data_IF_912108022422
#
_entry.id   IF_912108022422
#
_cell.length_a   1.000
_cell.length_b   1.000
_cell.length_c   1.000
_cell.angle_alpha   90.00
_cell.angle_beta   90.00
_cell.angle_gamma   90.00
#
_symmetry.space_group_name_H-M   'P 1'
#
loop_
_entity.id
_entity.type
_entity.pdbx_description
1 polymer ?
#
# COMPACT_ATOMS: atom_id res chain seq x y z
N UNK A 1 9.19 38.87 67.47
CA UNK A 1 9.41 38.67 65.95
C UNK A 1 10.38 37.84 65.25
N UNK A 2 9.71 37.02 64.05
CA UNK A 2 10.38 36.30 63.25
C UNK A 2 11.83 35.77 63.33
N UNK A 3 11.97 34.60 63.67
CA UNK A 3 12.36 33.82 62.00
C UNK A 3 12.24 32.34 62.25
N UNK A 4 12.04 31.76 61.03
CA UNK A 4 12.21 30.52 60.59
C UNK A 4 13.46 29.54 60.18
N UNK A 5 13.50 28.77 60.18
CA UNK A 5 14.53 27.62 59.72
C UNK A 5 13.86 26.19 59.68
N UNK A 6 13.59 26.08 58.31
CA UNK A 6 12.99 24.80 57.94
C UNK A 6 14.71 23.76 57.60
N UNK A 7 14.41 22.36 58.42
CA UNK A 7 15.38 21.63 58.00
C UNK A 7 14.35 20.67 56.89
N UNK A 8 14.77 20.58 55.70
CA UNK A 8 14.48 19.60 55.01
C UNK A 8 14.59 18.02 54.99
N UNK A 9 13.58 17.14 55.08
CA UNK A 9 13.04 16.33 55.07
C UNK A 9 13.48 15.67 53.60
N UNK A 10 14.74 14.30 53.69
CA UNK A 10 15.37 13.58 52.38
C UNK A 10 14.12 12.84 52.26
N UNK A 11 13.26 13.22 51.15
CA UNK A 11 12.30 12.23 50.33
C UNK A 11 13.76 11.30 49.17
N UNK A 12 13.64 9.61 49.53
CA UNK A 12 13.85 9.06 48.65
C UNK A 12 12.78 9.04 47.40
N UNK A 13 13.48 9.38 46.42
CA UNK A 13 13.03 8.92 45.26
C UNK A 13 13.28 8.26 44.43
N UNK A 14 12.96 7.25 44.66
CA UNK A 14 12.74 5.91 44.16
C UNK A 14 12.14 5.69 43.00
N UNK A 15 13.13 6.07 41.69
CA UNK A 15 12.40 5.87 40.09
C UNK A 15 11.68 4.88 39.92
N UNK A 16 10.55 4.91 40.04
CA UNK A 16 9.75 3.59 38.97
C UNK A 16 10.24 3.92 37.89
N UNK A 17 10.88 3.01 37.44
CA UNK A 17 11.09 2.33 36.34
C UNK A 17 9.64 2.39 35.51
N UNK A 18 8.82 2.84 34.64
CA UNK A 18 7.54 2.52 34.36
C UNK A 18 7.96 0.52 33.87
N UNK A 19 7.19 0.24 34.51
CA UNK A 19 6.95 -1.02 33.98
C UNK A 19 6.16 -0.97 32.63
N UNK A 20 7.06 -1.32 31.29
CA UNK A 20 6.32 -1.46 30.12
C UNK A 20 5.07 -2.50 30.17
N UNK A 21 4.22 -2.48 30.48
CA UNK A 21 3.10 -3.10 30.43
C UNK A 21 2.95 -3.72 28.70
N UNK A 22 3.97 -4.85 28.59
CA UNK A 22 4.06 -5.98 27.53
C UNK A 22 3.19 -5.78 26.66
N UNK A 23 2.78 -5.24 25.59
CA UNK A 23 1.40 -5.16 24.46
C UNK A 23 1.14 -6.69 24.27
N UNK A 24 0.12 -6.98 24.48
CA UNK A 24 -0.36 -8.38 24.63
C UNK A 24 -0.35 -8.39 23.16
N UNK A 25 -0.01 -9.79 22.64
CA UNK A 25 -0.08 -10.22 20.86
C UNK A 25 -1.32 -9.95 20.17
N UNK A 26 -1.53 -9.66 19.29
CA UNK A 26 -2.79 -9.76 18.29
C UNK A 26 -2.83 -10.49 16.89
N UNK A 27 -4.04 -11.03 16.74
CA UNK A 27 -3.86 -11.27 15.24
C UNK A 27 -5.25 -10.62 14.57
N UNK A 28 -4.09 -10.90 13.33
CA UNK A 28 -5.10 -10.04 12.22
C UNK A 28 -6.01 -11.04 11.66
N UNK A 29 -7.53 -10.28 11.97
CA UNK A 29 -8.22 -11.15 11.43
C UNK A 29 -8.68 -9.91 9.34
N UNK A 30 -9.43 -11.22 8.82
CA UNK A 30 -10.35 -10.21 7.73
C UNK A 30 -11.50 -10.48 7.59
N UNK A 31 -12.06 -11.89 7.81
CA UNK A 31 -13.59 -12.11 7.56
C UNK A 31 -14.07 -13.01 8.43
N UNK A 32 -15.03 -13.36 8.96
CA UNK A 32 -15.74 -14.09 9.67
C UNK A 32 -17.51 -13.88 9.82
N UNK A 33 -17.79 -15.59 10.06
CA UNK A 33 -18.90 -15.58 10.62
C UNK A 33 -19.53 -16.48 11.37
N UNK A 34 -20.57 -16.33 12.13
CA UNK A 34 -21.25 -17.11 13.29
C UNK A 34 -21.57 -18.50 12.30
N UNK A 35 -21.92 -18.53 11.11
CA UNK A 35 -22.21 -19.91 10.33
C UNK A 35 -20.94 -20.07 9.81
N UNK A 36 -20.62 -21.18 9.46
CA UNK A 36 -19.54 -22.07 8.93
C UNK A 36 -19.73 -22.23 7.63
N UNK A 37 -20.20 -22.03 6.87
CA UNK A 37 -20.46 -22.41 5.51
C UNK A 37 -20.97 -20.86 4.92
N UNK A 38 -20.81 -19.83 5.61
CA UNK A 38 -20.92 -18.72 5.12
C UNK A 38 -19.67 -18.04 5.28
N UNK A 39 -18.57 -18.37 6.42
CA UNK A 39 -17.15 -18.25 6.50
C UNK A 39 -16.40 -18.80 5.21
N UNK A 40 -16.92 -20.04 4.91
CA UNK A 40 -15.60 -21.01 4.11
C UNK A 40 -16.05 -20.00 2.97
N UNK A 41 -17.61 -19.69 2.26
CA UNK A 41 -17.80 -19.24 1.39
C UNK A 41 -16.86 -17.99 1.01
N UNK A 42 -16.44 -16.99 1.92
CA UNK A 42 -15.70 -16.01 1.80
C UNK A 42 -14.43 -16.07 1.26
N UNK A 43 -13.73 -17.49 0.87
CA UNK A 43 -12.47 -17.94 0.61
C UNK A 43 -13.14 -17.45 -1.22
N UNK A 44 -13.69 -17.35 -1.58
CA UNK A 44 -14.22 -17.23 -3.24
C UNK A 44 -13.30 -15.46 -3.39
N UNK A 45 -13.72 -14.66 -2.42
CA UNK A 45 -13.24 -13.52 -2.89
C UNK A 45 -11.62 -13.46 -2.36
N UNK A 46 -11.11 -14.34 -1.93
CA UNK A 46 -9.48 -14.44 -1.07
C UNK A 46 -8.79 -13.96 -2.47
N UNK A 47 -8.68 -14.48 -3.43
CA UNK A 47 -7.91 -14.63 -4.81
C UNK A 47 -7.57 -13.00 -5.62
N UNK A 48 -8.91 -12.48 -5.75
CA UNK A 48 -8.73 -11.00 -6.11
C UNK A 48 -8.15 -10.16 -5.08
N UNK A 49 -7.99 -10.55 -3.41
CA UNK A 49 -7.04 -9.93 -2.70
C UNK A 49 -5.70 -9.99 -2.31
N UNK A 50 -5.58 -11.38 -2.34
CA UNK A 50 -4.22 -11.87 -2.50
C UNK A 50 -3.28 -11.60 -3.43
N UNK A 51 -3.68 -11.04 -4.58
CA UNK A 51 -2.57 -11.13 -5.57
C UNK A 51 -2.39 -9.26 -5.37
N UNK A 52 -3.26 -8.99 -4.74
CA UNK A 52 -3.01 -7.57 -4.82
C UNK A 52 -1.74 -6.82 -3.40
N UNK A 53 -2.70 -7.83 -2.57
CA UNK A 53 -1.32 -7.76 -1.33
C UNK A 53 0.09 -8.27 -1.33
N UNK A 54 0.15 -9.41 -2.41
CA UNK A 54 1.47 -9.48 -3.38
C UNK A 54 2.44 -8.63 -3.84
N UNK A 55 1.22 -8.23 -4.93
CA UNK A 55 1.88 -7.39 -5.63
C UNK A 55 2.20 -5.69 -5.05
N UNK A 56 1.74 -5.35 -3.83
CA UNK A 56 1.65 -4.46 -3.37
C UNK A 56 2.96 -4.92 -1.90
N UNK A 57 3.47 -6.06 -2.36
CA UNK A 57 4.37 -5.98 -1.14
C UNK A 57 4.47 -6.53 0.51
N UNK A 58 2.83 -7.35 0.72
CA UNK A 58 3.04 -7.72 2.00
C UNK A 58 2.70 -8.86 1.65
N UNK A 59 3.43 -10.05 2.47
CA UNK A 59 3.25 -11.29 2.49
C UNK A 59 2.71 -11.84 3.54
N UNK A 60 2.08 -12.76 3.40
CA UNK A 60 1.16 -13.60 4.31
C UNK A 60 2.48 -14.39 5.15
N UNK A 61 2.48 -15.29 6.17
CA UNK A 61 3.28 -16.46 6.68
C UNK A 61 2.53 -17.65 6.10
N UNK A 62 3.44 -18.78 5.97
CA UNK A 62 2.72 -19.77 5.77
C UNK A 62 1.93 -20.49 6.07
N UNK A 63 1.09 -21.10 5.48
CA UNK A 63 -0.39 -21.37 5.98
C UNK A 63 -1.44 -20.54 6.47
N UNK A 64 -1.40 -19.38 5.64
CA UNK A 64 -2.14 -18.04 6.02
C UNK A 64 -2.86 -17.58 4.27
N UNK A 65 -3.86 -17.19 4.26
CA UNK A 65 -5.10 -16.89 5.57
C UNK A 65 -5.79 -18.57 6.36
N UNK A 66 -5.84 -18.61 7.41
CA UNK A 66 -6.78 -19.92 7.53
C UNK A 66 -8.18 -19.34 8.10
N UNK A 67 -8.98 -20.39 8.12
CA UNK A 67 -9.87 -20.59 8.70
C UNK A 67 -9.89 -21.36 10.13
N UNK A 68 -10.60 -20.50 11.40
CA UNK A 68 -10.27 -21.17 12.55
C UNK A 68 -11.74 -20.97 12.95
N UNK A 69 -12.07 -22.10 13.94
CA UNK A 69 -13.23 -21.51 14.84
C UNK A 69 -12.76 -20.59 16.06
N UNK A 70 -12.83 -19.40 16.45
CA UNK A 70 -12.26 -18.33 17.47
C UNK A 70 -12.40 -19.05 18.75
N UNK A 71 -13.08 -20.02 19.33
CA UNK A 71 -12.86 -20.66 20.33
C UNK A 71 -11.50 -21.21 20.77
N UNK A 72 -10.55 -21.50 19.66
CA UNK A 72 -9.50 -22.53 19.40
C UNK A 72 -8.45 -21.72 19.44
N UNK A 73 -8.95 -20.43 19.38
CA UNK A 73 -7.80 -19.12 19.48
C UNK A 73 -7.92 -18.39 21.05
N UNK A 74 -6.98 -19.00 22.02
CA UNK A 74 -7.09 -18.05 23.14
C UNK A 74 -6.85 -16.51 23.22
N UNK A 75 -8.17 -15.96 23.58
CA UNK A 75 -8.24 -14.27 23.84
C UNK A 75 -9.10 -14.10 22.94
N UNK A 76 -9.54 -14.80 21.54
CA UNK A 76 -10.67 -14.27 20.72
C UNK A 76 -11.94 -15.09 21.61
N UNK A 77 -13.26 -13.84 21.07
CA UNK A 77 -14.50 -14.10 21.83
C UNK A 77 -15.09 -15.75 21.16
N UNK A 78 -15.46 -16.53 21.86
CA UNK A 78 -16.21 -18.01 21.28
C UNK A 78 -16.99 -17.80 19.97
N UNK A 79 -17.76 -18.57 19.13
CA UNK A 79 -18.67 -18.28 18.35
C UNK A 79 -18.72 -17.51 17.43
N UNK A 80 -17.57 -17.48 16.61
CA UNK A 80 -17.34 -17.06 15.05
C UNK A 80 -16.39 -18.20 14.45
N UNK A 81 -16.17 -18.17 13.06
CA UNK A 81 -15.17 -18.71 12.13
C UNK A 81 -14.51 -17.78 11.51
N UNK A 82 -13.68 -17.69 11.52
CA UNK A 82 -12.40 -16.20 11.13
C UNK A 82 -11.62 -16.78 10.61
N UNK A 83 -11.17 -15.90 9.18
CA UNK A 83 -9.70 -16.08 8.49
C UNK A 83 -8.79 -15.37 9.15
N UNK A 84 -7.86 -15.95 9.65
CA UNK A 84 -6.43 -15.27 10.62
C UNK A 84 -5.88 -15.53 9.16
N UNK A 85 -5.27 -13.84 9.14
CA UNK A 85 -3.98 -13.33 8.46
C UNK A 85 -2.83 -13.92 8.92
N UNK A 86 -2.75 -13.36 10.20
CA UNK A 86 -1.24 -13.54 10.85
C UNK A 86 -1.53 -13.52 12.75
N UNK A 87 -0.66 -13.50 13.02
CA UNK A 87 -0.49 -12.87 14.33
C UNK A 87 0.63 -12.45 15.23
N UNK A 88 0.97 -11.19 15.08
CA UNK A 88 2.26 -10.40 15.65
C UNK A 88 1.86 -10.02 16.82
N UNK A 89 3.05 -9.21 17.22
CA UNK A 89 3.65 -8.46 18.51
C UNK A 89 2.81 -7.15 18.25
N UNK A 90 1.95 -6.44 18.88
CA UNK A 90 1.19 -5.14 19.37
C UNK A 90 1.54 -4.23 18.02
N UNK A 91 2.97 -4.25 18.51
CA UNK A 91 4.01 -2.58 17.56
C UNK A 91 3.96 -2.71 16.90
N UNK A 92 3.80 -4.46 15.75
CA UNK A 92 4.53 -5.06 14.69
C UNK A 92 3.07 -4.68 13.72
N UNK A 93 2.15 -4.75 14.23
CA UNK A 93 0.34 -5.26 13.61
C UNK A 93 0.13 -3.76 13.42
N UNK A 94 0.26 -2.62 14.08
CA UNK A 94 -0.64 -1.60 13.26
C UNK A 94 -0.63 -0.89 11.68
N UNK A 95 1.10 -0.77 11.37
CA UNK A 95 0.98 -0.39 9.97
C UNK A 95 0.58 -1.79 8.82
N UNK A 96 1.14 -3.29 9.14
CA UNK A 96 0.22 -4.11 8.60
C UNK A 96 -1.55 -3.89 8.29
N UNK A 97 -2.23 -3.83 9.29
CA UNK A 97 -3.51 -3.62 9.57
C UNK A 97 -3.91 -2.49 9.46
N UNK A 98 -3.12 -1.11 8.31
CA UNK A 98 -3.43 -0.16 8.01
C UNK A 98 -3.21 -0.66 6.31
N UNK A 99 -2.36 -1.03 6.02
CA UNK A 99 -2.51 -1.58 4.61
C UNK A 99 -3.62 -2.81 4.41
N UNK A 100 -4.18 -3.75 5.41
CA UNK A 100 -4.93 -4.15 4.72
C UNK A 100 -6.31 -3.74 4.86
N UNK A 101 -6.46 -2.64 5.89
CA UNK A 101 -7.97 -2.18 5.77
C UNK A 101 -8.16 -1.45 4.43
N UNK A 102 -6.75 -0.78 3.79
CA UNK A 102 -6.92 0.18 2.49
C UNK A 102 -7.37 -0.76 1.42
N UNK A 103 -7.88 -1.97 1.37
CA UNK A 103 -8.03 -2.95 -0.03
C UNK A 103 -8.77 -4.13 0.97
N UNK A 104 -9.23 -4.26 2.01
CA UNK A 104 -10.19 -4.98 2.86
C UNK A 104 -10.73 -4.18 4.21
N UNK A 105 -11.42 -3.47 3.94
CA UNK A 105 -11.81 -2.37 5.20
C UNK A 105 -12.28 -3.26 6.32
N UNK A 106 -12.85 -4.29 6.21
CA UNK A 106 -13.37 -5.37 7.04
C UNK A 106 -12.62 -5.97 7.92
N UNK A 107 -11.46 -5.72 7.62
CA UNK A 107 -9.91 -6.14 8.41
C UNK A 107 -9.76 -5.81 9.39
N UNK A 108 -9.56 -6.61 10.89
CA UNK A 108 -9.61 -5.86 12.10
C UNK A 108 -7.97 -6.68 13.03
N UNK A 109 -7.94 -6.09 14.09
CA UNK A 109 -6.99 -6.63 14.98
C UNK A 109 -7.76 -6.90 16.54
N UNK A 110 -7.25 -8.37 17.02
CA UNK A 110 -7.87 -8.89 18.34
C UNK A 110 -6.68 -9.01 18.96
N UNK A 111 -6.81 -8.66 20.42
CA UNK A 111 -5.71 -9.45 21.38
C UNK A 111 -5.77 -10.82 21.02
N UNK A 112 -4.48 -11.27 21.42
CA UNK A 112 -4.78 -13.42 21.57
C UNK A 112 -3.67 -13.50 22.67
N UNK A 113 -3.53 -14.62 23.22
CA UNK A 113 -3.35 -15.03 24.51
C UNK A 113 -2.20 -15.87 23.57
N UNK A 114 -1.50 -16.37 23.02
CA UNK A 114 -0.24 -16.47 22.60
C UNK A 114 1.36 -16.34 22.65
N UNK A 115 2.66 -17.12 22.83
CA UNK A 115 3.59 -16.99 23.39
C UNK A 115 4.16 -16.32 21.76
N UNK A 116 5.27 -15.69 21.55
CA UNK A 116 5.99 -15.19 21.13
C UNK A 116 6.63 -15.66 19.80
N UNK A 117 7.10 -17.60 20.68
CA UNK A 117 7.17 -18.08 19.34
C UNK A 117 6.27 -18.89 18.67
N UNK A 118 4.98 -18.52 18.59
CA UNK A 118 3.76 -18.84 18.34
C UNK A 118 3.15 -17.93 16.83
N UNK A 119 4.25 -16.56 17.05
CA UNK A 119 3.54 -15.66 16.45
C UNK A 119 3.94 -16.03 14.93
N UNK A 120 3.11 -15.33 14.17
CA UNK A 120 3.56 -15.86 12.42
C UNK A 120 3.12 -14.08 12.11
N UNK A 121 4.25 -13.43 11.95
CA UNK A 121 3.61 -11.85 11.40
C UNK A 121 3.49 -11.91 10.05
N UNK A 122 2.62 -11.43 9.19
CA UNK A 122 2.95 -10.59 8.07
C UNK A 122 4.09 -9.90 7.79
N UNK A 123 4.65 -10.27 6.50
CA UNK A 123 5.63 -8.60 6.24
C UNK A 123 5.01 -7.60 5.50
N UNK A 124 5.12 -6.42 6.25
CA UNK A 124 4.73 -5.28 5.64
C UNK A 124 5.25 -4.78 4.45
N UNK A 125 4.43 -4.41 3.33
CA UNK A 125 5.38 -3.77 1.73
C UNK A 125 6.58 -2.96 2.91
N UNK A 126 7.63 -2.68 1.67
CA UNK A 126 8.81 -1.81 1.53
C UNK A 126 8.86 -0.56 2.40
N UNK A 127 7.53 0.02 1.31
CA UNK A 127 7.00 0.75 1.55
C UNK A 127 5.63 1.42 0.97
N UNK A 128 4.61 2.38 2.04
CA UNK A 128 2.99 2.08 2.40
C UNK A 128 2.64 2.44 1.09
N UNK A 129 1.06 1.38 1.19
CA UNK A 129 -0.02 2.10 -0.08
C UNK A 129 -0.40 3.49 0.42
N UNK A 130 -0.96 4.16 -0.65
CA UNK A 130 -1.56 5.22 0.10
C UNK A 130 -2.57 5.04 -0.83
N UNK A 131 -4.07 5.73 -0.29
CA UNK A 131 -5.04 5.92 -0.99
C UNK A 131 -5.23 7.05 -1.44
N UNK A 132 -5.46 7.34 -3.02
CA UNK A 132 -5.55 8.66 -3.65
C UNK A 132 -7.44 9.28 -3.66
N UNK A 133 -7.61 10.22 -3.42
CA UNK A 133 -8.93 10.98 -2.99
C UNK A 133 -9.49 10.97 -4.81
N UNK A 134 -8.97 10.15 -5.82
CA UNK A 134 -9.92 9.73 -7.13
C UNK A 134 -10.94 8.53 -6.92
N UNK A 135 -11.82 8.92 -7.27
CA UNK A 135 -12.76 7.61 -7.28
C UNK A 135 -14.12 7.81 -8.21
N UNK A 136 -13.83 6.43 -9.12
CA UNK A 136 -15.20 6.20 -10.15
C UNK A 136 -16.30 5.11 -9.43
N UNK A 137 -17.14 6.07 -9.54
CA UNK A 137 -18.12 4.83 -9.05
C UNK A 137 -19.27 4.39 -10.51
N UNK A 138 -19.15 3.51 -10.54
CA UNK A 138 -19.81 2.41 -12.18
C UNK A 138 -20.97 2.55 -11.56
N UNK A 139 -22.54 2.63 -12.80
CA UNK A 139 -23.64 2.57 -12.62
C UNK A 139 -24.00 1.25 -11.47
N UNK A 140 -23.24 -0.24 -12.49
CA UNK A 140 -23.57 -1.25 -11.60
C UNK A 140 -23.26 -1.24 -10.48
N UNK A 141 -22.91 -0.40 -9.47
CA UNK A 141 -22.39 -0.22 -8.21
C UNK A 141 -20.81 -0.40 -7.55
N UNK A 142 -20.49 -1.03 -8.55
CA UNK A 142 -18.87 -0.70 -8.46
C UNK A 142 -18.35 0.46 -7.97
N UNK A 143 -16.82 -0.02 -7.64
CA UNK A 143 -16.20 1.79 -7.67
C UNK A 143 -14.19 0.98 -7.47
N UNK A 144 -14.29 2.29 -9.04
CA UNK A 144 -12.80 2.11 -9.09
C UNK A 144 -12.11 3.11 -7.86
N UNK A 145 -10.72 2.85 -7.30
CA UNK A 145 -10.46 3.61 -6.59
C UNK A 145 -8.79 3.70 -7.16
N UNK A 146 -8.34 4.49 -6.55
CA UNK A 146 -6.61 4.93 -6.68
C UNK A 146 -6.02 4.88 -5.64
N UNK A 147 -4.83 4.22 -5.69
CA UNK A 147 -3.26 3.64 -4.52
C UNK A 147 -2.21 4.22 -5.45
N UNK A 148 -1.65 4.95 -4.94
CA UNK A 148 0.06 4.65 -4.69
C UNK A 148 1.42 4.44 -4.00
N UNK A 149 2.09 3.52 -4.45
CA UNK A 149 3.04 3.03 -3.79
C UNK A 149 4.30 3.66 -4.52
N UNK A 150 4.96 3.81 -3.49
CA UNK A 150 6.74 4.36 -3.47
C UNK A 150 8.04 2.91 -3.61
N UNK A 151 8.47 2.89 -4.99
CA UNK A 151 9.31 1.83 -5.44
C UNK A 151 10.18 2.51 -5.37
N UNK A 152 11.73 1.82 -5.03
CA UNK A 152 13.15 2.49 -4.56
C UNK A 152 13.95 1.35 -5.33
N UNK A 153 14.71 1.63 -6.27
CA UNK A 153 15.49 0.58 -6.90
C UNK A 153 16.72 1.09 -7.06
N UNK A 154 17.49 -0.29 -6.69
CA UNK A 154 19.26 0.05 -6.80
C UNK A 154 19.81 -0.18 -7.98
N UNK A 155 20.42 0.83 -8.70
CA UNK A 155 20.89 0.68 -10.39
C UNK A 155 20.95 -0.66 -10.50
N UNK A 156 20.80 -0.85 -12.16
CA UNK A 156 20.99 -1.95 -12.92
C UNK A 156 22.64 -2.37 -12.55
N UNK A 157 23.12 -3.37 -13.06
CA UNK A 157 24.27 -3.70 -13.72
C UNK A 157 25.75 -2.79 -14.36
N UNK A 158 24.47 -1.78 -15.27
CA UNK A 158 25.47 -0.86 -16.48
C UNK A 158 25.37 0.52 -15.38
N UNK A 159 25.22 0.46 -13.82
CA UNK A 159 25.65 1.43 -13.02
C UNK A 159 25.31 2.92 -13.73
N UNK A 160 23.93 3.47 -14.26
CA UNK A 160 23.19 4.65 -14.65
C UNK A 160 22.58 4.69 -13.69
N UNK A 161 23.40 5.79 -12.51
CA UNK A 161 22.47 6.44 -11.15
C UNK A 161 23.55 6.06 -10.58
N UNK A 162 22.73 6.68 -8.93
CA UNK A 162 22.82 5.80 -7.74
C UNK A 162 21.52 5.41 -7.07
N UNK A 163 20.22 5.92 -7.19
CA UNK A 163 18.89 4.89 -6.71
C UNK A 163 17.65 5.76 -8.57
N UNK A 164 17.36 4.49 -8.57
CA UNK A 164 15.52 5.34 -9.34
C UNK A 164 14.53 4.68 -8.62
N UNK A 165 13.95 6.16 -8.06
CA UNK A 165 12.44 5.96 -7.51
C UNK A 165 11.20 6.10 -8.82
N UNK A 166 10.31 5.41 -8.07
CA UNK A 166 9.02 5.14 -9.01
C UNK A 166 7.92 5.37 -8.44
N UNK A 167 6.65 6.02 -8.69
CA UNK A 167 5.57 5.85 -7.98
C UNK A 167 4.83 5.19 -8.73
N UNK A 168 4.43 3.90 -8.15
CA UNK A 168 3.27 2.72 -9.06
C UNK A 168 2.23 3.24 -8.39
N UNK A 169 1.23 3.65 -9.84
CA UNK A 169 -0.58 3.56 -9.23
C UNK A 169 -1.03 2.19 -9.68
N UNK A 170 -2.03 1.79 -8.45
CA UNK A 170 -2.86 0.50 -8.62
C UNK A 170 -4.23 1.18 -8.78
N UNK A 171 -4.61 0.78 -9.83
CA UNK A 171 -6.50 0.51 -9.95
C UNK A 171 -6.89 -0.15 -9.73
N UNK A 172 -7.73 -0.35 -8.60
CA UNK A 172 -8.29 -1.29 -7.77
C UNK A 172 -9.74 -1.01 -8.09
N UNK A 173 -10.70 -2.38 -9.23
CA UNK A 173 -12.06 -2.54 -8.76
C UNK A 173 -12.70 -3.04 -8.10
N UNK A 174 -13.38 -2.43 -6.61
CA UNK A 174 -14.23 -2.90 -5.72
C UNK A 174 -15.85 -3.64 -6.40
N UNK A 175 -16.02 -4.73 -5.85
CA UNK A 175 -17.42 -4.83 -5.74
C UNK A 175 -18.04 -3.93 -4.97
N UNK A 176 -19.81 -3.86 -5.03
CA UNK A 176 -20.60 -3.12 -4.19
C UNK A 176 -20.14 -3.29 -2.13
N UNK A 177 -19.66 -4.95 -2.26
CA UNK A 177 -19.14 -5.45 -0.51
C UNK A 177 -17.66 -4.95 -0.29
N UNK A 178 -17.36 -4.33 -0.99
CA UNK A 178 -15.90 -3.87 -0.86
C UNK A 178 -14.51 -4.69 -1.26
N UNK A 179 -15.36 -6.30 -2.32
CA UNK A 179 -14.31 -6.87 -2.64
C UNK A 179 -13.40 -6.68 -3.83
N UNK A 180 -12.07 -7.22 -3.79
CA UNK A 180 -11.71 -7.09 -5.15
C UNK A 180 -11.78 -7.92 -6.41
N UNK A 181 -11.99 -6.86 -7.17
CA UNK A 181 -12.63 -7.68 -8.54
C UNK A 181 -11.72 -7.69 -9.54
N UNK A 182 -11.01 -6.37 -9.96
CA UNK A 182 -10.33 -6.42 -10.92
C UNK A 182 -8.84 -5.35 -10.41
N UNK A 183 -7.62 -5.85 -10.90
CA UNK A 183 -7.17 -4.82 -10.65
C UNK A 183 -6.00 -4.70 -12.12
N UNK A 184 -5.10 -3.06 -12.21
CA UNK A 184 -4.32 -2.70 -13.11
C UNK A 184 -3.46 -1.50 -12.01
N UNK A 185 -2.06 -1.60 -12.65
CA UNK A 185 -1.43 -1.01 -12.47
C UNK A 185 -0.51 -0.05 -13.59
N UNK A 186 0.08 0.96 -13.61
CA UNK A 186 0.54 1.73 -14.51
C UNK A 186 1.84 2.71 -13.24
N UNK A 187 2.85 3.03 -14.32
CA UNK A 187 3.76 3.67 -13.53
C UNK A 187 3.41 5.27 -13.85
N UNK A 188 3.74 6.27 -12.72
CA UNK A 188 3.53 7.13 -12.84
C UNK A 188 4.79 8.43 -12.60
N UNK A 189 5.24 9.41 -11.67
CA UNK A 189 6.33 10.03 -11.33
C UNK A 189 7.81 9.25 -11.39
N UNK A 190 8.41 9.36 -12.04
CA UNK A 190 9.92 8.86 -12.05
C UNK A 190 11.18 9.97 -12.04
N UNK A 191 11.72 9.27 -10.68
CA UNK A 191 13.08 10.29 -10.36
C UNK A 191 14.71 9.57 -10.40
N UNK A 192 15.59 9.57 -11.07
CA UNK A 192 16.51 9.40 -11.32
C UNK A 192 17.91 10.06 -10.45
N UNK A 193 17.87 9.38 -9.38
CA UNK A 193 19.32 10.20 -8.89
C UNK A 193 20.67 9.72 -9.23
N UNK A 194 21.74 10.28 -9.20
CA UNK A 194 22.95 9.90 -9.70
C UNK A 194 23.68 11.12 -10.02
N UNK A 195 24.72 11.68 -9.45
CA UNK A 195 25.80 12.74 -10.06
C UNK A 195 27.18 12.56 -10.29
N UNK A 196 26.72 12.35 -12.13
CA UNK A 196 27.97 12.31 -12.69
C UNK A 196 27.56 13.19 -13.98
N UNK A 197 27.57 14.35 -14.35
CA UNK A 197 27.04 15.29 -15.12
C UNK A 197 27.85 14.54 -16.69
N UNK A 198 29.07 13.75 -16.28
CA UNK A 198 29.87 13.19 -17.46
C UNK A 198 29.29 12.15 -17.64
N UNK A 199 28.88 11.41 -16.89
CA UNK A 199 28.43 9.54 -17.11
C UNK A 199 26.93 9.21 -16.55
N UNK A 200 26.47 9.83 -16.10
CA UNK A 200 24.60 9.96 -15.41
C UNK A 200 24.00 9.96 -16.49
N UNK A 201 22.81 9.41 -16.30
CA UNK A 201 21.69 9.07 -17.08
C UNK A 201 21.37 10.40 -17.66
N UNK A 202 20.97 10.46 -19.66
CA UNK A 202 20.20 11.21 -20.24
C UNK A 202 18.54 10.59 -20.12
N UNK A 203 18.26 10.67 -18.64
CA UNK A 203 17.26 9.71 -18.21
C UNK A 203 16.04 10.61 -18.76
N UNK A 204 15.08 10.16 -19.39
CA UNK A 204 13.90 10.85 -19.81
C UNK A 204 12.90 10.51 -18.08
N UNK A 205 12.92 11.59 -17.88
CA UNK A 205 11.46 11.98 -16.34
C UNK A 205 10.57 12.18 -16.24
N UNK A 206 9.86 11.63 -15.52
CA UNK A 206 8.40 11.82 -15.68
C UNK A 206 7.70 12.64 -13.99
N UNK A 207 7.07 13.54 -14.55
CA UNK A 207 6.88 14.30 -13.03
C UNK A 207 5.43 14.76 -13.19
N UNK A 208 4.56 15.51 -12.09
CA UNK A 208 3.25 15.94 -12.25
C UNK A 208 1.84 14.68 -12.67
N UNK A 209 2.36 13.56 -12.57
CA UNK A 209 1.17 12.71 -12.52
C UNK A 209 0.07 13.07 -11.50
N UNK A 210 -0.60 13.36 -13.07
CA UNK A 210 -2.50 13.26 -12.67
C UNK A 210 -3.73 12.89 -13.38
N UNK A 211 -4.92 12.65 -12.33
CA UNK A 211 -5.81 11.69 -12.70
C UNK A 211 -7.12 12.41 -13.11
N UNK A 212 -7.70 12.27 -14.28
CA UNK A 212 -8.45 12.94 -14.36
C UNK A 212 -9.72 12.06 -14.92
N UNK A 213 -10.98 12.13 -14.25
CA UNK A 213 -12.26 11.32 -14.18
C UNK A 213 -13.41 11.01 -15.10
N UNK A 214 -13.34 10.71 -15.52
CA UNK A 214 -14.81 11.02 -17.16
C UNK A 214 -15.73 9.64 -16.42
N UNK A 215 -16.76 10.18 -15.55
CA UNK A 215 -17.68 9.81 -14.71
C UNK A 215 -18.58 8.96 -15.77
N UNK A 216 -19.12 9.56 -17.45
CA UNK A 216 -19.85 9.07 -17.74
C UNK A 216 -19.51 8.18 -19.50
N UNK A 217 -18.22 8.43 -19.36
CA UNK A 217 -17.30 7.20 -19.85
C UNK A 217 -16.90 6.16 -19.08
N UNK A 218 -16.91 5.96 -18.02
CA UNK A 218 -16.44 5.02 -16.97
C UNK A 218 -14.85 4.64 -17.17
N UNK A 219 -14.46 5.61 -17.71
CA UNK A 219 -12.83 5.83 -17.29
C UNK A 219 -11.73 6.84 -16.53
N UNK A 220 -10.85 6.42 -16.11
CA UNK A 220 -9.88 8.00 -15.74
C UNK A 220 -8.67 7.81 -16.80
N UNK A 221 -8.01 8.77 -16.67
CA UNK A 221 -6.80 9.03 -17.48
C UNK A 221 -5.73 9.60 -16.36
N UNK A 222 -4.75 8.68 -16.22
CA UNK A 222 -3.46 9.14 -15.71
C UNK A 222 -2.91 9.89 -16.84
N UNK A 223 -2.24 11.00 -16.43
CA UNK A 223 -1.22 12.27 -17.53
C UNK A 223 0.17 12.36 -16.36
N UNK A 224 1.29 12.11 -17.24
CA UNK A 224 2.65 12.67 -16.67
C UNK A 224 3.19 13.84 -17.82
N UNK A 225 4.13 14.44 -17.29
CA UNK A 225 4.84 15.26 -18.01
C UNK A 225 6.47 14.97 -17.96
N UNK A 226 6.69 14.37 -18.92
CA UNK A 226 7.85 13.63 -19.33
C UNK A 226 8.82 14.60 -19.99
N UNK A 227 10.55 14.46 -19.64
CA UNK A 227 11.44 15.70 -20.21
C UNK A 227 12.40 14.85 -20.14
N UNK A 228 13.70 15.36 -20.59
CA UNK A 228 15.11 14.48 -20.85
C UNK A 228 15.64 15.83 -19.78
N UNK A 229 16.42 15.09 -18.81
CA UNK A 229 17.44 16.35 -18.32
C UNK A 229 18.58 16.60 -19.60
N UNK A 230 19.60 17.38 -19.13
CA UNK A 230 20.03 17.95 -20.63
C UNK A 230 21.04 17.76 -21.35
N UNK A 231 21.19 17.87 -22.60
CA UNK A 231 22.09 17.29 -23.46
C UNK A 231 21.47 16.42 -24.36
N UNK A 232 20.31 16.28 -24.40
CA UNK A 232 19.73 15.45 -25.75
C UNK A 232 20.32 15.81 -27.11
N UNK A 233 20.28 15.05 -27.94
CA UNK A 233 21.24 14.94 -29.13
C UNK A 233 20.01 15.55 -30.11
N UNK A 234 20.61 16.20 -31.22
CA UNK A 234 19.63 16.53 -32.01
C UNK A 234 18.92 15.95 -32.74
N UNK A 235 17.72 16.71 -33.09
CA UNK A 235 16.57 15.71 -33.12
C UNK A 235 15.90 14.23 -32.01
N UNK A 236 16.68 14.69 -30.90
CA UNK A 236 15.93 13.37 -30.31
C UNK A 236 14.58 14.17 -29.51
N UNK A 237 14.09 13.35 -28.62
CA UNK A 237 12.91 13.80 -28.01
C UNK A 237 13.37 14.17 -26.98
N UNK A 238 13.08 15.85 -26.55
CA UNK A 238 13.18 16.69 -25.57
C UNK A 238 11.76 16.50 -24.49
N UNK A 239 10.90 16.82 -24.93
CA UNK A 239 9.60 15.96 -23.34
C UNK A 239 8.37 16.01 -24.90
N UNK A 240 7.48 15.11 -23.42
CA UNK A 240 6.01 14.89 -24.51
C UNK A 240 5.27 14.72 -23.14
N UNK A 241 4.04 14.88 -23.28
CA UNK A 241 3.30 14.35 -22.08
C UNK A 241 2.71 12.95 -22.69
N UNK A 242 3.10 12.00 -21.67
CA UNK A 242 2.44 10.61 -21.87
C UNK A 242 0.93 10.55 -20.72
N UNK A 243 -0.14 9.54 -21.26
CA UNK A 243 -1.29 9.83 -20.93
C UNK A 243 -1.49 8.11 -21.05
N UNK A 244 -2.20 7.18 -20.34
CA UNK A 244 -2.66 5.99 -19.71
C UNK A 244 -4.58 6.02 -19.77
N UNK A 245 -4.98 5.40 -20.63
CA UNK A 245 -6.33 5.26 -19.99
C UNK A 245 -6.84 4.06 -19.36
N UNK A 246 -7.50 4.23 -17.86
CA UNK A 246 -8.01 2.99 -17.26
C UNK A 246 -9.51 3.48 -17.50
N UNK A 247 -9.96 2.05 -17.87
CA UNK A 247 -11.19 1.74 -18.38
C UNK A 247 -11.37 0.55 -17.02
N UNK A 248 -13.00 1.01 -16.66
CA UNK A 248 -13.72 -0.48 -15.82
C UNK A 248 -15.05 -0.13 -16.35
N UNK A 249 -15.51 -1.67 -16.45
CA UNK A 249 -16.47 -2.22 -17.51
C UNK A 249 -16.47 -3.87 -16.61
N UNK A 250 -17.68 -3.82 -16.37
CA UNK A 250 -18.38 -5.61 -16.03
C UNK A 250 -17.24 -6.41 -15.66
N UNK A 251 -17.11 -5.70 -14.14
CA UNK A 251 -16.00 -6.09 -13.09
C UNK A 251 -14.82 -6.08 -13.37
N UNK A 252 -14.45 -5.64 -14.36
CA UNK A 252 -12.85 -5.86 -15.30
C UNK A 252 -12.19 -4.16 -14.90
N UNK A 253 -11.30 -4.34 -15.22
CA UNK A 253 -10.48 -2.83 -15.14
C UNK A 253 -8.99 -3.34 -16.25
N UNK A 254 -9.37 -2.47 -16.88
CA UNK A 254 -7.89 -2.15 -18.43
C UNK A 254 -7.30 -1.21 -18.43
N UNK A 255 -6.45 -1.19 -18.90
CA UNK A 255 -5.32 0.15 -19.21
C UNK A 255 -5.03 0.11 -20.55
N UNK A 256 -5.16 1.40 -21.18
CA UNK A 256 -4.23 1.26 -22.49
C UNK A 256 -3.42 1.15 -22.82
N UNK A 257 -2.78 1.36 -23.89
CA UNK A 257 -1.36 1.31 -24.16
C UNK A 257 -1.03 2.85 -23.70
N UNK A 258 0.45 3.26 -22.96
CA UNK A 258 0.37 4.98 -23.41
C UNK A 258 0.67 5.53 -24.64
N UNK A 259 0.19 6.33 -24.70
CA UNK A 259 0.55 6.98 -25.88
C UNK A 259 0.55 8.92 -25.38
N UNK A 260 1.72 9.49 -26.39
CA UNK A 260 2.18 10.62 -26.66
C UNK A 260 1.42 11.70 -27.12
N UNK A 261 1.77 12.81 -26.23
CA UNK A 261 1.03 14.00 -26.79
C UNK A 261 2.19 14.89 -26.46
N UNK A 262 2.23 16.10 -27.04
CA UNK A 262 3.19 17.47 -26.63
C UNK A 262 4.62 17.25 -26.76
N UNK A 263 4.53 16.29 -28.04
CA UNK A 263 5.99 16.16 -28.24
C UNK A 263 6.99 17.07 -28.45
N UNK A 264 8.15 17.55 -28.00
CA UNK A 264 9.15 18.83 -28.20
C UNK A 264 9.97 17.83 -28.70
N UNK A 265 11.35 18.11 -30.11
CA UNK A 265 12.06 17.82 -30.05
C UNK A 265 13.38 18.66 -29.75
N UNK A 266 14.88 18.26 -29.81
CA UNK A 266 16.06 19.27 -29.91
C UNK A 266 15.99 19.89 -31.20
N UNK A 267 16.22 21.12 -31.41
CA UNK A 267 16.69 21.83 -32.65
C UNK A 267 18.05 21.42 -32.72
N UNK A 268 18.52 21.58 -33.95
CA UNK A 268 20.07 21.51 -34.84
C UNK A 268 20.22 22.78 -34.93
N UNK A 269 21.06 23.50 -34.44
CA UNK A 269 21.49 24.56 -35.10
C UNK A 269 22.99 24.17 -35.57
#
# INVERSE_FOLDING_TARGET
>A
MRSCIFVLGLMALIGAVPAEASSKPVALIWKGSKDKAEAEGQEYSWPGLEKLLEKTGLTLPEGHPRLVQSKTVPGLKPGFWVWILGTCPSDDAAPILEHLKLLAPETYSREVKLPAKKLACPKPPASPLLARDEVLKIPSGETLRVFTQEETESPDEEGHGDSISRTRFHFVLFSKDGEVLSTQDTEGDVDVRGNDPATGPTAYRCTDTRIETSKDAGKMVLTRSCGASAWAECGSMLSADESVTVTASDSTVSASAMERTNIQHAECD
#
